data_IF_513051615027
#
_entry.id   IF_513051615027
#
_cell.length_a   1.000
_cell.length_b   1.000
_cell.length_c   1.000
_cell.angle_alpha   90.00
_cell.angle_beta   90.00
_cell.angle_gamma   90.00
#
_symmetry.space_group_name_H-M   'P 1'
#
loop_
_entity.id
_entity.type
_entity.pdbx_description
1 polymer ?
#
# COMPACT_ATOMS: atom_id res chain seq x y z
N UNK A 1 -38.40 40.16 40.39
CA UNK A 1 -37.81 39.15 40.75
C UNK A 1 -36.54 38.92 39.57
N UNK A 2 -35.37 38.93 40.41
CA UNK A 2 -34.46 39.47 39.71
C UNK A 2 -33.54 38.16 39.90
N UNK A 3 -33.48 37.26 39.23
CA UNK A 3 -32.25 36.30 39.00
C UNK A 3 -30.83 37.10 39.36
N UNK A 4 -29.80 36.39 40.50
CA UNK A 4 -28.91 36.18 40.90
C UNK A 4 -27.98 35.10 41.13
N UNK A 5 -26.93 34.69 40.51
CA UNK A 5 -26.46 33.35 40.24
C UNK A 5 -25.87 32.95 41.43
N UNK A 6 -25.41 31.64 41.53
CA UNK A 6 -25.39 30.79 42.13
C UNK A 6 -23.24 30.62 42.21
N UNK A 7 -23.13 30.54 43.42
CA UNK A 7 -21.96 30.39 44.02
C UNK A 7 -20.77 29.27 43.30
N UNK A 8 -19.49 29.83 43.49
CA UNK A 8 -17.91 28.99 44.05
C UNK A 8 -17.30 28.84 42.99
N UNK A 9 -15.59 28.56 43.36
CA UNK A 9 -14.36 28.66 43.03
C UNK A 9 -14.31 27.53 42.18
N UNK A 10 -13.06 27.66 41.32
CA UNK A 10 -12.22 27.13 40.32
C UNK A 10 -11.03 27.53 41.15
N UNK A 11 -10.44 26.73 41.94
CA UNK A 11 -8.80 26.59 42.41
C UNK A 11 -7.70 26.98 41.49
N UNK A 12 -7.00 27.43 41.93
CA UNK A 12 -5.38 28.05 41.35
C UNK A 12 -4.59 26.62 41.25
N UNK A 13 -4.17 25.66 40.29
CA UNK A 13 -3.57 24.68 40.27
C UNK A 13 -2.56 25.50 38.76
N UNK A 14 -1.54 25.95 39.45
CA UNK A 14 0.00 26.16 39.26
C UNK A 14 0.75 24.73 39.23
N UNK A 15 1.31 23.92 37.96
CA UNK A 15 1.87 22.51 37.56
C UNK A 15 2.48 23.32 37.09
N UNK A 16 4.21 23.05 37.59
CA UNK A 16 5.45 23.53 36.69
C UNK A 16 5.96 22.12 35.38
N UNK A 17 6.52 23.12 34.56
CA UNK A 17 7.37 22.38 33.56
C UNK A 17 7.54 20.77 33.74
N UNK A 18 7.44 19.91 32.88
CA UNK A 18 8.13 18.90 32.35
C UNK A 18 8.49 18.54 30.53
N UNK A 19 9.75 19.22 30.48
CA UNK A 19 10.08 18.80 28.92
C UNK A 19 9.84 17.25 28.93
N UNK A 20 9.13 17.07 27.73
CA UNK A 20 9.74 15.72 27.16
C UNK A 20 9.20 16.18 25.64
N UNK A 21 10.10 16.58 24.72
CA UNK A 21 9.93 16.48 23.35
C UNK A 21 9.91 14.92 22.81
N UNK A 22 8.96 14.15 23.33
CA UNK A 22 9.03 12.36 22.45
C UNK A 22 8.32 12.45 21.09
N UNK A 23 9.78 13.41 20.00
CA UNK A 23 9.36 12.60 18.27
C UNK A 23 9.02 11.23 17.92
N UNK A 24 7.74 10.84 18.44
CA UNK A 24 7.68 9.39 17.99
C UNK A 24 7.78 9.65 16.62
N UNK A 25 8.56 9.84 15.94
CA UNK A 25 8.39 9.21 14.45
C UNK A 25 7.70 8.19 14.23
N UNK A 26 7.53 7.64 12.64
CA UNK A 26 6.32 6.36 12.53
C UNK A 26 7.47 5.38 13.11
N UNK A 27 7.42 4.23 13.65
CA UNK A 27 7.77 2.86 13.41
C UNK A 27 7.45 2.39 12.20
N UNK A 28 7.96 3.23 10.90
CA UNK A 28 8.11 2.33 9.87
C UNK A 28 9.20 0.78 10.19
N UNK A 29 8.29 0.20 10.55
CA UNK A 29 8.67 -0.98 10.32
C UNK A 29 8.95 -1.26 8.38
N UNK A 30 10.54 -1.00 8.43
CA UNK A 30 11.42 -1.10 7.04
C UNK A 30 10.70 -2.81 7.02
N UNK A 31 10.08 -2.71 5.92
CA UNK A 31 9.93 -4.68 5.71
C UNK A 31 10.76 -4.27 4.06
N UNK A 32 12.07 -4.95 4.58
CA UNK A 32 13.44 -4.32 3.96
C UNK A 32 12.82 -4.56 2.20
N UNK A 33 13.07 -3.62 1.67
CA UNK A 33 12.45 -3.55 0.25
C UNK A 33 13.28 -3.81 -0.80
N UNK A 34 12.70 -5.14 -0.48
CA UNK A 34 13.05 -6.43 -1.67
C UNK A 34 12.63 -5.82 -3.01
N UNK A 35 13.58 -5.08 -3.94
CA UNK A 35 13.56 -4.25 -4.89
C UNK A 35 11.97 -5.62 -6.10
N UNK A 36 11.02 -5.11 -6.06
CA UNK A 36 10.33 -5.69 -7.44
C UNK A 36 10.65 -4.76 -8.63
N UNK A 37 10.61 -5.81 -9.87
CA UNK A 37 10.67 -5.35 -10.93
C UNK A 37 10.06 -6.23 -11.76
N UNK A 38 9.84 -5.87 -13.56
CA UNK A 38 9.39 -6.24 -14.07
C UNK A 38 10.49 -7.80 -14.51
N UNK A 39 9.40 -8.76 -14.81
CA UNK A 39 10.85 -9.66 -15.08
C UNK A 39 11.12 -9.04 -16.30
N UNK A 40 12.74 -9.54 -16.56
CA UNK A 40 13.73 -8.84 -17.40
C UNK A 40 13.17 -9.22 -18.80
N UNK A 41 13.13 -8.70 -19.79
CA UNK A 41 12.80 -8.89 -21.13
C UNK A 41 11.04 -8.75 -21.64
N UNK A 42 10.09 -8.59 -20.35
CA UNK A 42 8.96 -8.12 -20.59
C UNK A 42 8.08 -6.94 -21.09
N UNK A 43 7.53 -6.87 -22.01
CA UNK A 43 7.05 -5.63 -22.26
C UNK A 43 4.99 -5.74 -22.39
N UNK A 44 4.94 -5.26 -21.25
CA UNK A 44 3.56 -5.65 -20.79
C UNK A 44 2.44 -4.27 -20.90
N UNK A 45 1.22 -4.61 -21.39
CA UNK A 45 0.31 -3.96 -21.65
C UNK A 45 -0.67 -4.26 -21.08
N UNK A 46 -1.40 -3.25 -20.12
CA UNK A 46 -2.71 -3.68 -18.99
C UNK A 46 -3.95 -2.83 -19.83
N UNK A 47 -4.27 -3.87 -21.19
CA UNK A 47 -5.65 -3.68 -21.65
C UNK A 47 -6.19 -5.03 -22.37
N UNK A 48 -7.53 -4.78 -22.13
CA UNK A 48 -8.66 -3.58 -21.86
C UNK A 48 -8.57 -4.14 -20.12
N UNK A 49 -9.15 -2.47 -19.60
CA UNK A 49 -9.54 -2.35 -17.91
C UNK A 49 -10.88 -2.29 -17.40
N UNK A 50 -11.34 -3.41 -16.82
CA UNK A 50 -12.70 -2.87 -16.55
C UNK A 50 -12.61 -2.06 -15.64
N UNK A 51 -14.10 -1.39 -14.92
CA UNK A 51 -14.20 -0.29 -14.48
C UNK A 51 -14.78 -0.81 -13.50
N UNK A 52 -15.93 -1.55 -13.72
CA UNK A 52 -16.63 -2.57 -12.31
C UNK A 52 -16.57 -3.96 -12.01
N UNK A 53 -15.42 -4.43 -12.18
CA UNK A 53 -14.85 -5.64 -11.44
C UNK A 53 -13.70 -5.26 -11.08
N UNK A 54 -12.83 -4.30 -11.47
CA UNK A 54 -11.40 -3.68 -11.29
C UNK A 54 -10.22 -4.82 -11.72
N UNK A 55 -10.93 -6.03 -12.52
CA UNK A 55 -10.25 -7.19 -13.31
C UNK A 55 -9.77 -6.27 -14.81
N UNK A 56 -8.46 -6.96 -15.02
CA UNK A 56 -7.20 -6.34 -16.17
C UNK A 56 -6.43 -7.37 -16.92
N UNK A 57 -6.83 -7.55 -18.40
CA UNK A 57 -5.51 -8.32 -18.90
C UNK A 57 -4.48 -7.45 -19.11
N UNK A 58 -3.26 -8.08 -18.76
CA UNK A 58 -1.89 -8.31 -18.81
C UNK A 58 -1.29 -8.60 -20.23
N UNK A 59 -1.25 -8.47 -21.48
CA UNK A 59 -0.49 -8.61 -22.54
C UNK A 59 0.82 -8.73 -22.43
N UNK A 60 1.79 -9.81 -22.30
CA UNK A 60 3.22 -9.48 -22.85
C UNK A 60 3.59 -9.63 -24.17
N UNK A 61 3.80 -8.42 -25.06
CA UNK A 61 4.16 -8.16 -26.49
C UNK A 61 5.74 -9.28 -27.26
N UNK A 62 6.47 -9.49 -26.03
CA UNK A 62 7.35 -9.85 -26.09
C UNK A 62 7.26 -11.72 -26.08
N UNK A 63 6.62 -12.71 -25.70
CA UNK A 63 6.45 -13.85 -25.25
C UNK A 63 4.92 -14.47 -25.75
N UNK A 64 3.61 -13.34 -26.33
CA UNK A 64 2.56 -13.42 -26.47
C UNK A 64 1.96 -13.78 -24.87
N UNK A 65 2.27 -14.35 -23.70
CA UNK A 65 1.75 -14.58 -22.59
C UNK A 65 0.79 -13.51 -22.41
N UNK A 66 -0.31 -13.99 -21.64
CA UNK A 66 -1.59 -13.13 -21.31
C UNK A 66 -1.88 -13.56 -19.43
N UNK A 67 -2.21 -12.45 -19.18
CA UNK A 67 -2.96 -12.93 -17.51
C UNK A 67 -4.16 -12.10 -16.94
N UNK A 68 -4.70 -12.66 -16.32
CA UNK A 68 -5.96 -11.78 -15.74
C UNK A 68 -5.77 -11.52 -14.69
N UNK A 69 -5.40 -9.94 -14.45
CA UNK A 69 -5.56 -9.75 -13.20
C UNK A 69 -6.48 -8.96 -12.21
N UNK A 70 -6.62 -9.60 -11.13
CA UNK A 70 -7.51 -8.57 -9.95
C UNK A 70 -7.12 -6.83 -9.63
N UNK A 71 -7.74 -5.90 -9.66
CA UNK A 71 -7.86 -4.64 -9.21
C UNK A 71 -6.02 -4.56 -8.27
N UNK A 72 -5.84 -5.35 -7.46
CA UNK A 72 -4.76 -5.44 -6.89
C UNK A 72 -3.44 -5.60 -7.38
N UNK A 73 -3.45 -6.62 -7.91
CA UNK A 73 -2.23 -6.94 -8.61
C UNK A 73 -2.61 -6.05 -9.65
N UNK A 74 -2.88 -5.76 -10.53
CA UNK A 74 -3.00 -5.07 -11.78
C UNK A 74 -2.38 -3.69 -11.13
N UNK A 75 -2.79 -2.49 -9.84
CA UNK A 75 -1.98 -1.02 -9.42
C UNK A 75 -0.90 -1.98 -9.01
N UNK A 76 -0.28 -2.84 -8.99
CA UNK A 76 1.25 -3.14 -8.40
C UNK A 76 1.74 -3.76 -10.01
N UNK A 77 1.47 -4.66 -10.23
CA UNK A 77 2.01 -5.17 -11.71
C UNK A 77 2.76 -3.67 -12.76
N UNK A 78 1.20 -2.52 -12.52
CA UNK A 78 1.51 -1.38 -13.38
C UNK A 78 2.23 -0.57 -12.84
N UNK A 79 1.91 -0.37 -11.79
CA UNK A 79 2.96 0.43 -10.62
C UNK A 79 4.92 0.18 -11.17
N UNK A 80 4.76 -0.85 -10.77
CA UNK A 80 6.14 -1.81 -10.88
C UNK A 80 6.76 -1.63 -12.83
N UNK A 81 6.21 -1.50 -13.52
CA UNK A 81 6.64 -1.34 -14.94
C UNK A 81 6.15 -0.30 -15.55
N UNK A 82 5.70 1.09 -14.91
CA UNK A 82 6.09 2.16 -14.88
C UNK A 82 7.16 3.15 -14.16
N UNK A 83 7.88 2.67 -13.90
CA UNK A 83 9.24 2.92 -12.91
C UNK A 83 8.50 3.53 -11.46
N UNK A 84 7.40 3.28 -11.12
CA UNK A 84 7.09 4.31 -9.69
C UNK A 84 8.19 3.15 -8.77
N UNK A 85 9.57 4.37 -8.38
CA UNK A 85 10.71 3.99 -7.61
C UNK A 85 10.46 3.50 -6.09
N UNK A 86 9.34 3.22 -5.86
CA UNK A 86 8.25 2.54 -4.81
C UNK A 86 7.38 2.10 -5.21
N UNK A 87 6.55 1.12 -6.18
CA UNK A 87 5.82 0.44 -6.08
C UNK A 87 5.02 0.21 -4.59
N UNK A 88 4.32 1.06 -4.51
CA UNK A 88 3.56 1.12 -2.68
C UNK A 88 2.75 0.03 -2.84
N UNK A 89 2.87 -1.09 -2.32
CA UNK A 89 2.27 -2.03 -2.71
C UNK A 89 1.13 -1.70 -1.45
N UNK A 90 -0.32 -1.78 -2.01
CA UNK A 90 -1.47 -1.15 -1.42
C UNK A 90 -1.86 -1.39 -0.64
N UNK A 91 -2.15 -0.87 0.80
CA UNK A 91 -2.27 -1.00 1.78
C UNK A 91 -3.37 -2.30 2.38
N UNK A 92 -2.98 -3.16 3.12
CA UNK A 92 -3.66 -3.94 3.24
C UNK A 92 -5.82 -4.11 3.20
N UNK A 93 -6.04 -2.65 4.02
CA UNK A 93 -7.33 -2.25 3.61
C UNK A 93 -8.00 -2.17 2.54
N UNK A 94 -7.28 -2.39 0.90
CA UNK A 94 -7.11 -2.20 -0.17
C UNK A 94 -8.10 -3.70 -0.63
N UNK A 95 -7.64 -4.54 -0.07
CA UNK A 95 -7.60 -5.98 -0.29
C UNK A 95 -9.11 -6.73 0.63
N UNK A 96 -9.89 -7.56 0.06
CA UNK A 96 -10.77 -8.21 0.45
C UNK A 96 -10.49 -8.94 1.65
N UNK A 97 -11.26 -8.31 2.99
CA UNK A 97 -10.60 -9.13 4.29
C UNK A 97 -10.53 -10.82 4.23
N UNK A 98 -9.64 -11.45 4.14
CA UNK A 98 -9.48 -13.23 3.91
C UNK A 98 -7.76 -13.63 3.70
N UNK A 99 -7.90 -14.31 4.20
CA UNK A 99 -6.26 -14.99 4.89
C UNK A 99 -5.46 -14.97 3.69
N UNK A 100 -5.82 -14.99 2.61
CA UNK A 100 -4.98 -14.63 1.22
C UNK A 100 -4.52 -12.99 0.74
N UNK A 101 -5.13 -12.39 1.25
CA UNK A 101 -4.70 -10.51 0.76
C UNK A 101 -3.53 -10.32 1.59
N UNK A 102 -2.49 -10.78 1.79
CA UNK A 102 -1.24 -10.28 2.24
C UNK A 102 -0.70 -9.82 1.20
N UNK A 103 0.34 -8.59 0.95
CA UNK A 103 0.81 -7.92 -0.09
C UNK A 103 2.05 -8.76 -0.30
N UNK A 104 2.67 -9.84 0.82
CA UNK A 104 3.70 -10.57 0.00
C UNK A 104 3.55 -11.49 -1.00
N UNK A 105 2.45 -12.27 -0.46
CA UNK A 105 1.92 -13.34 -1.13
C UNK A 105 1.16 -12.80 -2.60
N UNK A 106 0.49 -11.98 -2.67
CA UNK A 106 0.41 -10.98 -3.74
C UNK A 106 1.81 -10.73 -4.57
N UNK A 107 2.72 -10.33 -4.42
CA UNK A 107 3.94 -9.88 -4.61
C UNK A 107 4.57 -11.61 -5.01
N UNK A 108 4.48 -12.71 -4.59
CA UNK A 108 4.90 -13.50 -4.81
C UNK A 108 4.06 -14.58 -5.78
N UNK A 109 2.49 -14.23 -6.24
CA UNK A 109 1.73 -14.93 -7.01
C UNK A 109 2.41 -14.30 -8.11
N UNK A 110 3.11 -12.69 -8.30
CA UNK A 110 3.31 -12.55 -10.13
C UNK A 110 4.29 -13.05 -10.18
N UNK A 111 5.39 -13.33 -9.14
CA UNK A 111 6.56 -13.49 -9.54
C UNK A 111 6.73 -14.96 -10.02
N UNK A 112 5.86 -16.05 -9.00
CA UNK A 112 5.72 -17.43 -10.12
C UNK A 112 5.01 -16.87 -11.14
N UNK A 113 3.79 -16.84 -11.59
CA UNK A 113 3.63 -16.11 -13.02
C UNK A 113 4.24 -15.76 -13.92
N UNK A 114 5.92 -15.23 -13.25
CA UNK A 114 6.59 -14.69 -14.58
C UNK A 114 6.09 -13.01 -15.24
N UNK A 115 5.60 -12.55 -13.92
CA UNK A 115 5.43 -10.62 -14.34
C UNK A 115 6.34 -10.40 -13.85
N UNK A 116 6.51 -10.30 -12.67
CA UNK A 116 7.69 -9.56 -11.61
C UNK A 116 9.12 -10.53 -11.34
N UNK A 117 9.77 -9.76 -10.74
CA UNK A 117 11.12 -10.50 -10.14
C UNK A 117 10.99 -9.72 -8.80
N UNK A 118 12.31 -10.59 -7.99
CA UNK A 118 12.65 -9.85 -7.27
C UNK A 118 13.67 -9.78 -7.54
N UNK A 119 14.57 -8.04 -6.60
CA UNK A 119 16.11 -7.94 -6.82
C UNK A 119 16.71 -8.50 -6.17
N UNK A 120 17.25 -10.06 -6.26
CA UNK A 120 18.26 -10.30 -5.22
C UNK A 120 19.72 -9.70 -5.34
N UNK A 121 19.23 -8.97 -3.95
CA UNK A 121 20.37 -8.27 -3.58
C UNK A 121 21.92 -8.85 -2.83
#
# INVERSE_FOLDING_TARGET
MLHDEFEFDHDHHDVDDHDHAVSSQPGSTSAAAHGIRPLSGRSLCFSPAWTHEGASVVFDRNSGDYWVLDEAARRLASGVAHGAASATIPPASTFPAGDDASPDRLVQSLCDAGILERDDA
#
